data_IF_700649774879
#
_entry.id   IF_700649774879
#
_cell.length_a   1.000
_cell.length_b   1.000
_cell.length_c   1.000
_cell.angle_alpha   90.00
_cell.angle_beta   90.00
_cell.angle_gamma   90.00
#
_symmetry.space_group_name_H-M   'P 1'
#
loop_
_entity.id
_entity.type
_entity.pdbx_description
1 polymer ?
#
# COMPACT_ATOMS: atom_id res chain seq x y z
N UNK A 1 -39.90 13.64 24.35
CA UNK A 1 -39.14 14.22 23.46
C UNK A 1 -37.47 14.38 24.05
N UNK A 2 -37.00 13.81 23.65
CA UNK A 2 -35.31 13.53 24.46
C UNK A 2 -34.52 13.60 22.85
N UNK A 3 -34.43 14.75 22.33
CA UNK A 3 -33.29 14.88 21.58
C UNK A 3 -32.45 14.19 21.24
N UNK A 4 -32.17 12.99 20.52
CA UNK A 4 -30.99 12.22 20.06
C UNK A 4 -29.85 13.07 19.37
N UNK A 5 -28.97 13.74 20.15
CA UNK A 5 -27.50 13.49 19.40
C UNK A 5 -27.03 12.61 18.95
N UNK A 6 -27.53 12.63 17.73
CA UNK A 6 -26.69 11.65 16.70
C UNK A 6 -25.06 12.90 16.41
N UNK A 7 -24.05 12.23 17.31
CA UNK A 7 -22.89 12.84 17.12
C UNK A 7 -22.44 12.13 15.37
N UNK A 8 -22.60 13.32 14.33
CA UNK A 8 -21.91 12.89 13.05
C UNK A 8 -20.46 12.97 13.30
N UNK A 9 -19.75 12.61 13.71
CA UNK A 9 -18.30 11.77 13.32
C UNK A 9 -18.29 12.02 11.57
N UNK A 10 -17.96 13.49 11.19
CA UNK A 10 -17.86 12.93 9.70
C UNK A 10 -17.01 12.93 9.01
N UNK A 11 -17.72 11.78 8.21
CA UNK A 11 -16.87 11.07 6.84
C UNK A 11 -16.62 12.04 5.93
N UNK A 12 -15.27 12.06 5.67
CA UNK A 12 -15.25 12.62 4.57
C UNK A 12 -15.00 12.03 3.31
N UNK A 13 -15.77 11.92 2.02
CA UNK A 13 -15.36 10.96 1.12
C UNK A 13 -14.99 11.29 -0.34
N UNK A 14 -13.90 10.66 -0.94
CA UNK A 14 -13.19 10.91 -1.72
C UNK A 14 -13.73 10.44 -3.05
N UNK A 15 -13.09 10.87 -3.95
CA UNK A 15 -13.69 9.55 -5.69
C UNK A 15 -12.57 8.80 -5.67
N UNK A 16 -12.56 7.82 -5.84
CA UNK A 16 -11.17 6.52 -6.25
C UNK A 16 -9.81 7.35 -7.18
N UNK A 17 -10.28 8.19 -8.24
CA UNK A 17 -9.27 9.13 -8.13
C UNK A 17 -8.64 9.56 -7.11
N UNK A 18 -8.42 9.68 -6.23
CA UNK A 18 -8.04 10.76 -5.02
C UNK A 18 -7.42 9.44 -4.41
N UNK A 19 -7.13 8.12 -4.60
CA UNK A 19 -6.28 7.13 -4.35
C UNK A 19 -5.25 6.72 -5.20
N UNK A 20 -5.28 7.63 -6.01
CA UNK A 20 -4.14 7.85 -7.50
C UNK A 20 -2.90 7.86 -7.41
N UNK A 21 -1.67 7.76 -7.80
CA UNK A 21 -0.89 8.75 -7.50
C UNK A 21 -1.04 9.96 -9.14
N UNK A 22 -0.40 11.20 -8.22
CA UNK A 22 -1.00 12.04 -8.85
C UNK A 22 -0.04 13.46 -9.11
N UNK A 23 1.05 13.04 -8.96
CA UNK A 23 2.61 13.85 -9.46
C UNK A 23 3.35 12.33 -10.29
N UNK A 24 3.40 13.07 -11.46
CA UNK A 24 4.59 12.61 -12.39
C UNK A 24 6.18 12.86 -11.84
N UNK A 25 6.45 11.67 -11.51
CA UNK A 25 8.00 11.61 -10.85
C UNK A 25 8.87 11.10 -12.07
N UNK A 26 9.95 12.24 -12.21
CA UNK A 26 10.68 11.61 -13.46
C UNK A 26 11.72 10.60 -12.72
N UNK A 27 11.41 8.98 -13.22
CA UNK A 27 12.06 7.98 -13.12
C UNK A 27 13.58 7.85 -13.36
N UNK A 28 15.15 7.76 -12.76
CA UNK A 28 15.97 7.91 -13.05
C UNK A 28 15.94 6.29 -14.32
N UNK A 29 16.46 7.17 -15.52
CA UNK A 29 16.47 5.81 -16.31
C UNK A 29 17.66 4.91 -16.29
N UNK A 30 17.83 4.41 -15.33
CA UNK A 30 18.62 3.27 -15.29
C UNK A 30 18.87 2.05 -16.10
N UNK A 31 19.23 1.84 -17.43
CA UNK A 31 19.11 1.17 -18.29
C UNK A 31 18.94 -0.70 -17.51
N UNK A 32 17.92 -1.12 -18.08
CA UNK A 32 17.80 -2.36 -17.37
C UNK A 32 18.73 -4.01 -17.81
N UNK A 33 19.52 -3.31 -17.27
CA UNK A 33 21.09 -4.71 -17.12
C UNK A 33 20.07 -5.37 -16.76
N UNK A 34 20.67 -6.74 -17.28
CA UNK A 34 20.34 -8.10 -16.63
C UNK A 34 21.00 -8.55 -15.48
N UNK A 35 19.84 -8.58 -14.53
CA UNK A 35 20.85 -9.17 -12.98
C UNK A 35 21.64 -10.42 -13.49
N UNK A 36 22.75 -9.87 -13.27
CA UNK A 36 24.37 -10.52 -13.51
C UNK A 36 23.94 -11.89 -13.01
N UNK A 37 22.85 -12.23 -11.26
CA UNK A 37 22.91 -12.95 -10.41
C UNK A 37 21.73 -12.98 -10.13
N UNK A 38 21.20 -14.24 -9.73
CA UNK A 38 19.78 -14.21 -9.33
C UNK A 38 20.23 -14.26 -7.55
N UNK A 39 19.42 -13.69 -6.82
CA UNK A 39 18.96 -13.72 -5.57
C UNK A 39 18.91 -12.46 -4.86
N UNK A 40 18.64 -11.96 -3.93
CA UNK A 40 18.97 -10.84 -2.87
C UNK A 40 19.91 -9.53 -3.34
N UNK A 41 19.57 -8.61 -3.90
CA UNK A 41 20.89 -7.47 -3.78
C UNK A 41 20.50 -6.24 -3.77
N UNK A 42 20.82 -5.31 -3.48
CA UNK A 42 20.73 -3.99 -2.88
C UNK A 42 19.87 -3.81 -4.18
N UNK A 43 18.74 -3.01 -4.45
CA UNK A 43 17.77 -2.36 -5.34
C UNK A 43 18.33 -0.98 -5.74
N UNK A 44 18.62 -0.69 -7.41
CA UNK A 44 19.04 -0.36 -7.67
C UNK A 44 18.04 1.17 -7.68
N UNK A 45 16.75 0.94 -8.41
CA UNK A 45 16.15 1.78 -7.78
C UNK A 45 15.37 2.27 -6.28
N UNK A 46 15.13 3.52 -6.44
CA UNK A 46 14.99 4.56 -5.06
C UNK A 46 13.05 4.25 -4.75
N UNK A 47 12.92 3.79 -4.03
CA UNK A 47 11.48 3.31 -3.59
C UNK A 47 10.83 5.00 -2.78
N UNK A 48 11.56 6.03 -2.54
CA UNK A 48 11.36 7.40 -2.13
C UNK A 48 10.70 7.70 -3.64
N UNK A 49 10.81 7.45 -4.58
CA UNK A 49 10.17 7.93 -6.14
C UNK A 49 8.94 7.46 -5.50
N UNK A 50 7.84 6.51 -5.49
CA UNK A 50 6.51 6.11 -4.65
C UNK A 50 6.40 6.84 -4.53
N UNK A 51 6.53 7.10 -2.98
CA UNK A 51 5.95 8.64 -2.01
C UNK A 51 5.96 9.72 -2.66
N UNK A 52 7.16 10.28 -3.64
CA UNK A 52 6.75 11.55 -4.31
C UNK A 52 6.11 11.40 -5.14
N UNK A 53 5.46 10.51 -5.85
CA UNK A 53 4.38 10.57 -6.45
C UNK A 53 2.84 10.60 -5.80
N UNK A 54 2.83 11.11 -4.45
CA UNK A 54 1.65 11.57 -3.71
C UNK A 54 1.72 13.02 -3.30
N UNK A 55 0.54 14.00 -3.67
CA UNK A 55 1.04 15.44 -3.18
C UNK A 55 0.88 16.06 -2.30
N UNK A 56 0.77 14.97 -1.18
CA UNK A 56 0.64 15.31 -0.02
C UNK A 56 1.49 14.51 1.21
N UNK A 57 2.74 13.69 0.05
CA UNK A 57 3.35 12.99 1.01
C UNK A 57 4.81 13.39 0.68
N UNK A 58 5.82 12.94 1.48
CA UNK A 58 6.93 13.34 1.34
C UNK A 58 8.07 12.36 2.35
N UNK A 59 9.30 12.38 1.83
CA UNK A 59 9.90 11.77 3.17
C UNK A 59 10.36 12.78 4.53
N UNK A 60 9.90 12.35 5.58
CA UNK A 60 10.61 12.70 6.44
C UNK A 60 11.90 12.91 6.95
N UNK A 61 12.23 14.07 7.22
CA UNK A 61 14.01 14.66 7.15
C UNK A 61 14.67 13.92 8.30
N UNK A 62 15.76 13.48 8.09
CA UNK A 62 16.74 12.67 8.72
C UNK A 62 16.43 11.65 8.70
N UNK A 63 15.77 11.06 7.43
CA UNK A 63 15.27 9.77 7.46
C UNK A 63 15.26 9.40 5.66
N UNK A 64 15.68 8.41 5.66
CA UNK A 64 15.75 8.14 3.76
C UNK A 64 14.36 6.39 3.76
N UNK A 65 14.16 6.11 2.72
CA UNK A 65 14.05 4.91 2.33
C UNK A 65 14.72 4.11 1.21
N UNK A 66 15.14 2.94 1.47
CA UNK A 66 16.15 2.16 0.69
C UNK A 66 15.73 0.89 0.32
N UNK A 67 15.87 0.05 -0.46
CA UNK A 67 15.21 -0.99 -1.19
C UNK A 67 16.08 -2.50 -0.99
N UNK A 68 16.10 -3.58 -0.84
CA UNK A 68 16.41 -5.02 -1.39
C UNK A 68 15.85 -5.30 -2.50
N UNK A 69 15.94 -6.31 -3.80
CA UNK A 69 15.51 -6.43 -4.37
C UNK A 69 15.87 -7.82 -4.87
N UNK A 70 14.82 -9.12 -4.75
CA UNK A 70 14.85 -10.41 -5.24
C UNK A 70 14.99 -10.64 -6.80
N UNK A 71 15.21 -11.07 -7.69
CA UNK A 71 15.55 -12.06 -8.56
C UNK A 71 15.90 -13.06 -9.01
N UNK A 72 15.20 -13.89 -9.28
CA UNK A 72 15.24 -14.86 -9.89
C UNK A 72 14.28 -15.43 -11.21
N UNK A 73 14.71 -16.22 -11.97
CA UNK A 73 13.67 -16.88 -13.21
C UNK A 73 12.78 -16.39 -13.39
N UNK A 74 12.95 -15.06 -13.51
CA UNK A 74 12.20 -13.96 -14.58
C UNK A 74 11.21 -13.77 -12.89
N UNK A 75 11.12 -13.86 -12.50
CA UNK A 75 10.24 -13.15 -11.14
C UNK A 75 11.22 -12.75 -9.98
N UNK A 76 9.74 -11.31 -9.45
CA UNK A 76 10.83 -10.14 -8.71
C UNK A 76 10.28 -10.15 -7.54
N UNK A 77 10.82 -10.08 -6.71
CA UNK A 77 10.07 -9.41 -5.24
C UNK A 77 10.91 -8.27 -4.56
N UNK A 78 10.61 -7.58 -3.72
CA UNK A 78 11.17 -6.36 -2.67
C UNK A 78 10.89 -6.20 -1.55
N UNK A 79 11.68 -5.66 -0.74
CA UNK A 79 11.32 -5.36 0.92
C UNK A 79 12.66 -3.95 0.82
N UNK A 80 11.28 -2.95 0.91
CA UNK A 80 11.83 -1.45 1.87
C UNK A 80 12.02 -0.96 2.86
N UNK A 81 13.32 -1.01 3.27
CA UNK A 81 13.26 -0.35 4.53
C UNK A 81 13.50 1.19 4.95
N UNK A 82 13.01 1.72 5.83
CA UNK A 82 13.53 2.93 6.56
C UNK A 82 14.83 2.77 7.31
N UNK A 83 15.97 3.94 7.04
CA UNK A 83 17.20 3.96 7.60
C UNK A 83 17.21 5.76 8.03
N UNK A 84 18.05 5.96 9.12
CA UNK A 84 18.65 7.35 8.66
C UNK A 84 18.95 7.71 8.01
N UNK A 85 19.43 9.00 7.33
CA UNK A 85 19.53 9.55 5.66
C UNK A 85 20.82 9.23 6.03
N UNK A 86 21.76 9.22 7.43
CA UNK A 86 22.99 8.75 7.56
C UNK A 86 23.81 8.01 6.89
N UNK A 87 22.79 6.42 7.08
CA UNK A 87 22.91 5.19 6.78
C UNK A 87 23.20 4.70 5.88
N UNK A 88 23.67 3.68 4.90
CA UNK A 88 23.30 2.56 4.17
C UNK A 88 23.00 1.85 4.23
N UNK A 89 22.28 1.31 3.72
CA UNK A 89 22.23 -0.46 2.93
C UNK A 89 23.30 -1.50 3.40
N UNK A 90 23.43 -2.49 3.51
CA UNK A 90 24.72 -3.22 4.25
C UNK A 90 24.42 -4.34 2.99
N UNK A 91 25.44 -4.84 2.34
CA UNK A 91 25.38 -6.23 1.93
C UNK A 91 23.92 -7.16 2.36
N UNK A 92 23.11 -7.73 1.40
CA UNK A 92 22.04 -8.49 1.87
C UNK A 92 22.69 -9.75 2.77
N UNK A 93 24.05 -10.38 2.15
CA UNK A 93 25.20 -11.38 3.04
C UNK A 93 24.92 -11.11 4.60
N UNK A 94 25.37 -9.85 4.89
CA UNK A 94 25.56 -9.52 6.37
C UNK A 94 24.17 -9.58 6.85
N UNK A 95 23.17 -9.19 6.72
CA UNK A 95 21.92 -8.82 7.25
C UNK A 95 20.98 -10.48 7.71
N UNK A 96 20.70 -10.08 8.94
CA UNK A 96 19.79 -11.52 9.09
C UNK A 96 18.98 -11.74 8.11
N UNK A 97 18.45 -12.66 8.09
CA UNK A 97 16.97 -13.26 7.68
C UNK A 97 15.62 -13.16 8.32
N UNK A 98 14.49 -12.87 7.86
CA UNK A 98 13.06 -12.84 8.30
C UNK A 98 12.64 -14.34 7.60
N UNK A 99 13.22 -15.43 8.62
CA UNK A 99 12.92 -17.15 8.38
C UNK A 99 11.04 -17.00 7.97
N UNK A 100 9.74 -16.30 8.72
CA UNK A 100 9.08 -16.42 8.79
C UNK A 100 8.34 -15.71 7.38
N UNK A 101 9.32 -14.92 6.94
CA UNK A 101 8.44 -14.55 5.50
C UNK A 101 9.19 -15.01 4.37
N UNK A 102 7.91 -14.27 3.08
CA UNK A 102 7.83 -14.88 1.68
C UNK A 102 9.29 -14.57 1.42
N UNK A 103 10.48 -15.59 0.46
CA UNK A 103 11.49 -15.88 0.20
C UNK A 103 12.85 -14.71 1.19
N UNK A 104 12.35 -14.85 2.72
CA UNK A 104 13.28 -14.59 3.74
C UNK A 104 14.33 -13.74 3.42
N UNK A 105 13.62 -12.28 3.50
CA UNK A 105 14.24 -11.20 3.19
C UNK A 105 15.15 -10.40 4.00
N UNK A 106 16.21 -10.30 3.28
CA UNK A 106 17.43 -9.55 4.32
C UNK A 106 17.14 -8.54 5.27
N UNK A 107 17.13 -8.33 6.67
CA UNK A 107 16.70 -7.30 7.39
C UNK A 107 18.03 -6.67 8.11
N UNK A 108 18.56 -5.78 7.79
CA UNK A 108 19.14 -4.72 8.30
C UNK A 108 19.05 -4.63 9.96
N UNK A 109 20.03 -4.79 10.83
CA UNK A 109 19.62 -4.22 12.22
C UNK A 109 19.57 -2.50 12.42
N UNK A 110 19.97 -1.95 11.80
CA UNK A 110 19.44 -0.23 11.74
C UNK A 110 18.65 0.03 11.27
N UNK A 111 17.91 -1.06 10.50
CA UNK A 111 16.57 -0.37 9.67
C UNK A 111 15.27 -0.60 10.82
N UNK A 112 14.70 0.93 10.73
CA UNK A 112 13.25 0.95 11.08
C UNK A 112 12.51 -0.43 10.80
N UNK A 113 11.61 -1.16 11.47
CA UNK A 113 10.30 -2.39 11.85
C UNK A 113 9.61 -1.87 11.01
N UNK A 114 8.66 -0.48 10.61
CA UNK A 114 7.97 -0.53 9.97
C UNK A 114 8.61 0.76 9.00
N UNK A 115 8.70 0.82 7.41
CA UNK A 115 9.22 1.74 6.85
C UNK A 115 8.42 3.44 6.71
N UNK A 116 7.17 3.08 7.26
CA UNK A 116 6.24 4.35 7.45
C UNK A 116 6.29 5.37 8.15
N UNK A 117 7.15 4.89 8.96
CA UNK A 117 8.20 6.31 10.41
C UNK A 117 8.65 6.65 9.24
N UNK A 118 9.31 6.69 8.02
CA UNK A 118 10.10 7.91 7.23
C UNK A 118 9.49 8.78 6.12
N UNK A 119 8.02 8.11 6.23
CA UNK A 119 6.69 8.75 5.15
C UNK A 119 6.45 10.10 6.51
N UNK A 120 6.10 11.46 5.89
CA UNK A 120 5.49 12.08 6.25
C UNK A 120 4.43 13.07 5.57
N UNK A 121 3.73 13.73 5.84
CA UNK A 121 2.69 14.70 5.37
C UNK A 121 1.72 15.71 6.00
N UNK A 122 1.13 16.26 5.84
CA UNK A 122 0.29 17.70 6.51
C UNK A 122 -1.09 16.94 7.30
N UNK A 123 -1.07 15.49 7.77
CA UNK A 123 -2.19 15.33 8.20
C UNK A 123 -3.62 15.63 8.17
N UNK A 124 -3.89 16.32 7.02
CA UNK A 124 -5.25 16.11 6.44
C UNK A 124 -5.51 14.79 5.90
N UNK A 125 -7.09 14.84 5.94
CA UNK A 125 -7.48 13.68 5.85
C UNK A 125 -7.04 12.89 4.17
N UNK A 126 -7.17 13.89 3.29
CA UNK A 126 -6.58 13.22 1.44
C UNK A 126 -5.02 12.83 2.12
N UNK A 127 -4.24 13.17 2.56
CA UNK A 127 -2.42 12.22 3.20
C UNK A 127 -2.39 11.69 3.59
N UNK A 128 -3.92 10.96 4.60
CA UNK A 128 -3.65 9.67 5.22
C UNK A 128 -4.41 8.97 4.05
N UNK A 129 -5.49 8.64 3.06
CA UNK A 129 -5.82 8.25 1.81
C UNK A 129 -4.84 8.22 1.08
N UNK A 130 -4.04 8.70 0.97
CA UNK A 130 -2.55 8.81 0.06
C UNK A 130 -1.39 7.71 0.96
N UNK A 131 -1.18 8.13 2.03
CA UNK A 131 -0.16 7.07 2.56
C UNK A 131 -0.93 5.66 2.69
N UNK A 132 -2.16 5.49 2.65
CA UNK A 132 -2.95 3.81 2.63
C UNK A 132 -2.64 3.49 1.49
N UNK A 133 -2.37 4.38 0.44
CA UNK A 133 -2.17 3.68 -1.00
C UNK A 133 -0.73 3.51 -1.12
N UNK A 134 0.12 4.36 -0.47
CA UNK A 134 1.11 4.61 -0.96
C UNK A 134 1.96 3.29 0.27
N UNK A 135 1.58 3.12 1.11
CA UNK A 135 2.33 1.80 1.83
C UNK A 135 1.93 0.22 1.38
N UNK A 136 0.85 0.30 0.35
CA UNK A 136 0.74 -0.61 -0.45
C UNK A 136 1.42 -1.10 -1.72
N UNK A 137 1.93 0.46 -2.23
CA UNK A 137 3.03 0.52 -3.37
C UNK A 137 4.69 0.23 -3.05
N UNK A 138 4.67 0.25 -1.50
CA UNK A 138 5.98 0.29 -1.04
C UNK A 138 5.89 -1.30 -0.57
N UNK A 139 4.95 -1.79 -0.15
CA UNK A 139 5.19 -3.18 -0.44
C UNK A 139 4.80 -4.20 -1.00
N UNK A 140 4.45 -3.47 -2.37
CA UNK A 140 4.56 -4.11 -3.77
C UNK A 140 6.29 -3.99 -4.30
N UNK A 141 7.07 -3.24 -3.67
CA UNK A 141 8.26 -2.65 -4.41
C UNK A 141 8.90 -3.70 -4.86
N UNK A 142 9.52 -3.58 -6.51
CA UNK A 142 10.36 -4.73 -6.58
C UNK A 142 9.71 -6.26 -7.44
N UNK A 143 8.16 -5.99 -7.29
CA UNK A 143 6.91 -7.17 -7.27
C UNK A 143 7.00 -7.50 -8.73
N UNK A 144 7.56 -8.50 -9.41
CA UNK A 144 7.28 -9.34 -11.03
C UNK A 144 6.41 -10.73 -10.39
N UNK A 145 5.87 -10.89 -12.08
CA UNK A 145 5.36 -11.94 -11.92
C UNK A 145 3.81 -12.77 -10.59
N UNK A 146 4.30 -13.54 -10.11
CA UNK A 146 3.69 -13.93 -9.11
C UNK A 146 4.01 -13.16 -7.73
N UNK A 147 5.07 -11.74 -7.95
CA UNK A 147 5.01 -11.49 -6.79
C UNK A 147 3.80 -10.38 -6.48
N UNK A 148 3.18 -9.87 -7.82
CA UNK A 148 2.56 -9.04 -7.87
C UNK A 148 0.79 -9.41 -7.15
N UNK A 149 0.60 -8.68 -6.31
CA UNK A 149 -1.00 -8.79 -6.01
C UNK A 149 -1.53 -7.30 -5.90
N UNK A 150 -1.12 -6.56 -5.13
CA UNK A 150 -1.67 -4.92 -5.66
C UNK A 150 -1.92 -3.75 -6.37
N UNK A 151 -1.09 -4.79 -7.62
CA UNK A 151 -0.65 -3.70 -8.59
C UNK A 151 -1.79 -4.33 -9.52
N UNK A 152 -2.75 -5.22 -9.03
CA UNK A 152 -4.07 -5.87 -9.55
C UNK A 152 -5.43 -5.67 -8.72
N UNK A 153 -5.12 -4.69 -7.62
CA UNK A 153 -6.30 -4.28 -7.28
C UNK A 153 -6.76 -2.90 -7.46
N UNK A 154 -7.96 -2.75 -8.11
CA UNK A 154 -8.86 -1.32 -8.43
C UNK A 154 -9.10 -1.57 -7.42
N UNK A 155 -9.37 0.22 -6.88
CA UNK A 155 -10.16 0.40 -6.20
C UNK A 155 -11.43 1.67 -6.46
N UNK A 156 -12.75 0.62 -5.94
CA UNK A 156 -13.93 1.42 -6.27
C UNK A 156 -14.03 2.63 -5.74
N UNK A 157 -15.40 2.62 -6.56
CA UNK A 157 -16.73 4.00 -6.33
C UNK A 157 -15.99 5.16 -7.58
N UNK A 158 -16.01 5.13 -8.98
CA UNK A 158 -15.90 5.88 -9.45
C UNK A 158 -17.24 6.27 -10.20
N UNK A 159 -17.67 7.51 -10.01
CA UNK A 159 -18.96 8.08 -10.37
C UNK A 159 -19.33 7.69 -11.45
N UNK A 160 -18.72 7.36 -12.47
CA UNK A 160 -19.11 6.25 -14.07
C UNK A 160 -18.97 5.23 -13.91
N UNK A 161 -18.54 4.39 -12.86
CA UNK A 161 -18.78 2.85 -12.57
C UNK A 161 -19.87 2.43 -11.69
N UNK A 162 -20.87 2.24 -12.26
CA UNK A 162 -22.00 1.08 -12.04
C UNK A 162 -21.36 -0.06 -12.17
N UNK A 163 -20.67 -0.31 -12.84
CA UNK A 163 -19.65 -1.63 -13.31
C UNK A 163 -19.00 -2.50 -12.13
N UNK A 164 -18.36 -1.19 -10.77
CA UNK A 164 -18.24 -2.22 -10.21
C UNK A 164 -18.99 -3.22 -9.12
N UNK A 165 -20.11 -3.13 -9.16
CA UNK A 165 -20.97 -3.90 -8.25
C UNK A 165 -21.67 -4.91 -8.98
N UNK A 166 -21.85 -4.39 -10.42
CA UNK A 166 -22.85 -5.52 -10.82
C UNK A 166 -21.62 -6.04 -11.80
N UNK A 167 -20.58 -6.34 -12.32
CA UNK A 167 -19.16 -6.49 -13.66
C UNK A 167 -19.42 -8.42 -13.31
N UNK A 168 -19.62 -8.67 -12.14
CA UNK A 168 -19.72 -10.26 -11.67
C UNK A 168 -20.86 -10.31 -10.72
N UNK A 169 -20.96 -12.02 -11.06
CA UNK A 169 -22.48 -12.48 -10.24
C UNK A 169 -22.19 -12.98 -8.96
N UNK A 170 -21.99 -11.98 -8.27
CA UNK A 170 -21.03 -11.75 -6.50
C UNK A 170 -21.57 -12.65 -5.97
N UNK A 171 -21.13 -13.98 -5.23
CA UNK A 171 -21.41 -14.53 -3.80
C UNK A 171 -20.59 -13.57 -2.59
N UNK A 172 -21.68 -13.00 -2.48
CA UNK A 172 -21.84 -12.36 -0.99
C UNK A 172 -21.25 -12.85 0.32
N UNK A 173 -19.67 -12.41 1.16
CA UNK A 173 -18.96 -13.41 2.40
C UNK A 173 -20.30 -12.28 3.33
N UNK A 174 -20.42 -11.10 3.10
CA UNK A 174 -20.71 -10.02 3.82
C UNK A 174 -22.03 -9.22 2.91
N UNK A 175 -22.65 -8.66 4.35
CA UNK A 175 -23.34 -7.52 3.64
C UNK A 175 -22.36 -6.23 2.65
N UNK A 176 -23.49 -5.79 1.61
CA UNK A 176 -22.92 -5.05 0.54
C UNK A 176 -22.67 -3.34 1.81
N UNK A 177 -21.49 -3.12 1.96
CA UNK A 177 -21.41 -1.84 1.86
C UNK A 177 -22.04 -0.63 1.85
N UNK A 178 -22.74 0.18 2.80
CA UNK A 178 -23.18 1.80 2.82
C UNK A 178 -22.66 2.48 1.79
N UNK A 179 -20.84 2.45 1.91
CA UNK A 179 -20.37 3.45 1.37
C UNK A 179 -19.33 2.57 0.76
N UNK A 180 -19.20 2.62 -0.67
CA UNK A 180 -18.15 1.71 -1.60
C UNK A 180 -16.90 3.25 -1.80
N UNK A 181 -16.97 4.46 -2.09
CA UNK A 181 -15.98 5.18 -2.23
C UNK A 181 -14.81 5.28 -0.92
N UNK A 182 -13.95 5.88 -1.37
CA UNK A 182 -12.96 5.93 -0.49
C UNK A 182 -13.69 7.17 0.68
N UNK A 183 -13.02 6.62 2.23
CA UNK A 183 -13.68 7.59 2.82
C UNK A 183 -12.75 7.76 4.22
N UNK A 184 -12.67 8.54 5.11
CA UNK A 184 -11.40 9.00 6.38
C UNK A 184 -12.88 9.62 7.35
N UNK A 185 -12.08 9.20 8.24
CA UNK A 185 -13.08 9.44 9.72
C UNK A 185 -11.63 9.33 10.51
N UNK A 186 -12.42 9.61 11.67
CA UNK A 186 -11.50 9.57 12.93
C UNK A 186 -12.39 8.78 13.72
N UNK A 187 -11.56 7.35 14.88
CA UNK A 187 -12.40 6.47 15.28
C UNK A 187 -12.59 7.23 16.66
N UNK A 188 -13.34 6.55 17.61
CA UNK A 188 -14.05 6.98 18.90
C UNK A 188 -12.92 7.29 19.76
N UNK A 189 -11.31 6.50 19.53
CA UNK A 189 -9.98 6.88 20.31
C UNK A 189 -9.21 8.01 19.42
N UNK A 190 -9.76 8.36 18.26
CA UNK A 190 -9.40 9.89 17.93
C UNK A 190 -8.05 9.33 16.78
N UNK A 191 -7.72 8.00 16.49
CA UNK A 191 -7.34 7.54 15.43
C UNK A 191 -7.68 7.99 14.22
N UNK A 192 -6.40 8.13 13.56
CA UNK A 192 -7.22 8.29 11.91
C UNK A 192 -7.74 7.33 11.46
N UNK A 193 -8.57 6.81 10.63
CA UNK A 193 -8.85 5.85 9.78
C UNK A 193 -9.32 5.83 8.27
N UNK A 194 -8.74 5.70 7.51
CA UNK A 194 -9.05 5.39 6.19
C UNK A 194 -9.85 3.81 5.93
N UNK A 195 -11.00 4.24 4.87
CA UNK A 195 -11.90 3.04 4.22
C UNK A 195 -11.80 3.01 3.05
N UNK A 196 -11.48 1.70 2.36
CA UNK A 196 -11.78 1.87 0.46
C UNK A 196 -12.13 0.44 0.51
N UNK A 197 -12.48 0.11 -0.88
CA UNK A 197 -12.81 -1.03 -1.31
C UNK A 197 -12.35 -1.30 -3.15
N UNK A 198 -11.72 -2.66 -3.15
CA UNK A 198 -11.50 -2.51 -4.40
C UNK A 198 -11.59 -4.45 -4.65
N UNK A 199 -11.52 -4.17 -6.19
CA UNK A 199 -12.06 -5.80 -7.18
C UNK A 199 -10.27 -6.09 -7.19
N UNK A 200 -9.91 -7.41 -7.13
CA UNK A 200 -8.50 -7.90 -7.35
C UNK A 200 -9.33 -9.13 -8.51
N UNK A 201 -8.32 -9.22 -9.23
CA UNK A 201 -8.64 -10.38 -10.44
C UNK A 201 -7.87 -11.62 -10.46
N UNK A 202 -6.63 -11.51 -9.75
CA UNK A 202 -5.62 -12.96 -9.62
C UNK A 202 -6.74 -13.86 -8.40
N UNK A 203 -6.51 -15.34 -9.38
CA UNK A 203 -7.15 -16.43 -8.78
C UNK A 203 -8.72 -16.17 -8.70
N UNK A 204 -9.21 -16.07 -7.81
CA UNK A 204 -10.58 -15.62 -7.69
C UNK A 204 -11.23 -14.40 -7.83
N UNK A 205 -11.83 -14.11 -8.44
CA UNK A 205 -12.15 -12.16 -8.28
C UNK A 205 -12.75 -11.94 -6.79
N UNK A 206 -12.23 -11.43 -6.36
CA UNK A 206 -12.69 -10.86 -5.01
C UNK A 206 -12.86 -9.35 -4.73
N UNK A 207 -13.81 -9.33 -4.01
CA UNK A 207 -14.16 -7.98 -3.25
C UNK A 207 -13.71 -7.32 -2.43
N UNK A 208 -12.55 -7.02 -2.00
CA UNK A 208 -12.10 -6.76 -0.91
C UNK A 208 -12.41 -5.16 0.27
N UNK A 209 -12.16 -4.94 0.95
CA UNK A 209 -12.34 -4.11 1.92
C UNK A 209 -11.13 -3.75 2.64
N UNK A 210 -10.38 -2.77 2.50
CA UNK A 210 -9.47 -2.31 3.24
C UNK A 210 -9.77 -0.97 4.65
N UNK A 211 -9.08 -1.81 5.84
CA UNK A 211 -9.19 -0.69 7.04
C UNK A 211 -7.95 -0.28 7.57
N UNK A 212 -7.05 0.68 7.09
CA UNK A 212 -6.22 1.11 7.67
C UNK A 212 -6.47 2.51 9.03
N UNK A 213 -6.00 1.92 10.40
CA UNK A 213 -6.44 2.55 11.48
C UNK A 213 -4.58 2.91 11.75
N UNK A 214 -4.24 4.59 11.35
CA UNK A 214 -3.19 5.09 12.02
C UNK A 214 -2.74 5.45 12.91
N UNK A 215 -1.71 5.21 13.71
CA UNK A 215 -1.26 6.00 14.85
C UNK A 215 -1.95 7.49 14.80
N UNK A 216 -1.65 8.15 15.66
CA UNK A 216 -2.09 9.36 16.30
C UNK A 216 -0.66 10.40 16.47
N UNK A 217 0.43 9.63 15.79
CA UNK A 217 1.20 10.32 15.76
C UNK A 217 2.58 10.93 14.66
N UNK A 218 1.83 9.14 13.47
CA UNK A 218 3.18 9.76 12.46
C UNK A 218 1.81 8.30 11.60
N UNK A 219 2.00 7.78 10.34
CA UNK A 219 1.09 7.79 9.18
C UNK A 219 2.25 5.96 9.18
N UNK A 220 2.29 5.61 10.27
CA UNK A 220 1.81 4.13 10.65
C UNK A 220 0.93 3.60 10.99
N UNK A 221 0.64 2.48 10.29
CA UNK A 221 -1.05 1.74 10.36
C UNK A 221 -1.02 0.30 10.60
N UNK A 222 -2.31 -0.22 11.44
CA UNK A 222 -2.90 -0.90 11.16
C UNK A 222 -3.55 -0.97 10.12
N UNK A 223 -3.42 -2.51 9.27
CA UNK A 223 -3.78 -2.51 8.28
C UNK A 223 -4.99 -3.72 8.41
N UNK A 224 -6.43 -3.59 8.05
CA UNK A 224 -7.35 -4.97 8.19
C UNK A 224 -7.80 -5.15 6.58
N UNK A 225 -7.60 -6.12 6.02
CA UNK A 225 -7.85 -7.01 5.20
C UNK A 225 -9.14 -7.84 4.65
N UNK A 226 -10.42 -7.56 4.62
CA UNK A 226 -11.74 -8.54 4.81
C UNK A 226 -11.89 -9.03 2.85
N UNK A 227 -12.09 -10.01 2.75
CA UNK A 227 -13.12 -10.32 1.44
C UNK A 227 -14.76 -9.96 1.93
N UNK A 228 -15.21 -9.26 1.24
CA UNK A 228 -16.44 -9.13 1.01
C UNK A 228 -17.41 -9.80 0.10
N UNK A 229 -16.94 -10.52 -0.96
CA UNK A 229 -17.37 -11.13 -2.13
C UNK A 229 -16.60 -11.69 -2.63
N UNK A 230 -16.63 -12.95 -3.44
CA UNK A 230 -16.59 -13.76 -4.21
C UNK A 230 -17.08 -13.89 -5.74
N UNK A 231 -16.64 -14.04 -6.95
CA UNK A 231 -16.85 -14.31 -7.77
C UNK A 231 -16.32 -15.33 -8.69
N UNK A 232 -16.83 -15.34 -10.01
CA UNK A 232 -15.89 -16.37 -10.83
C UNK A 232 -14.28 -16.58 -11.18
N UNK A 233 -13.69 -17.46 -11.82
CA UNK A 233 -12.24 -17.30 -11.56
C UNK A 233 -11.49 -16.02 -12.44
N UNK A 234 -10.68 -15.80 -12.13
CA UNK A 234 -9.51 -14.50 -12.20
C UNK A 234 -8.70 -15.15 -13.37
N UNK A 235 -7.36 -14.50 -13.40
CA UNK A 235 -6.33 -14.20 -13.92
C UNK A 235 -5.06 -15.17 -12.80
N UNK A 236 -4.68 -16.22 -13.69
CA UNK A 236 -3.69 -16.99 -13.10
C UNK A 236 -1.88 -16.50 -13.91
N UNK A 237 -1.09 -15.66 -13.04
CA UNK A 237 0.10 -15.69 -13.52
C UNK A 237 1.11 -17.42 -13.69
#
# INVERSE_FOLDING_TARGET
MVTQYRNHIGFQRFTAHAAEMNLMVEADREELEEFEKGGWQISRHNPEHIVRAFSQLRIKDGFKLRGYQFTEGGNGNGIVWALKDDQELPPPEQCPRLEDEFLNPPKPDEAFDDFMVAVEGDRSPLSYLQAAICSHELYEFGAMWHGISWGREQVMGRPDDDFDTEMHDWEMEQDQPDIIEPYFYYNRSGHPVVVYHTTNDIGVITWNRYVHTFSKDDYTAHVDKTVIATAGAGIIF
#
